data_IF_346185339036
#
_entry.id   IF_346185339036
#
_cell.length_a   1.000
_cell.length_b   1.000
_cell.length_c   1.000
_cell.angle_alpha   90.00
_cell.angle_beta   90.00
_cell.angle_gamma   90.00
#
_symmetry.space_group_name_H-M   'P 1'
#
loop_
_entity.id
_entity.type
_entity.pdbx_description
1 polymer ?
#
# COMPACT_ATOMS: atom_id res chain seq x y z
N UNK A 1 13.32 -22.38 -3.34
CA UNK A 1 12.33 -20.76 -3.40
C UNK A 1 12.93 -19.62 -4.58
N UNK A 2 12.60 -20.23 -6.01
CA UNK A 2 12.41 -18.92 -7.08
C UNK A 2 11.37 -18.53 -7.47
N UNK A 3 10.55 -19.58 -7.66
CA UNK A 3 8.92 -19.01 -8.17
C UNK A 3 8.08 -17.94 -7.62
N UNK A 4 8.48 -18.03 -6.13
CA UNK A 4 7.83 -16.82 -5.75
C UNK A 4 8.42 -15.78 -5.80
N UNK A 5 10.11 -15.30 -5.98
CA UNK A 5 10.44 -14.29 -6.17
C UNK A 5 10.17 -13.41 -7.71
N UNK A 6 10.03 -14.42 -8.72
CA UNK A 6 9.46 -14.04 -10.08
C UNK A 6 8.33 -13.99 -10.26
N UNK A 7 7.11 -14.70 -9.62
CA UNK A 7 5.75 -13.74 -9.42
C UNK A 7 5.42 -12.60 -9.21
N UNK A 8 6.07 -12.15 -7.84
CA UNK A 8 6.10 -10.78 -7.46
C UNK A 8 6.86 -9.70 -8.63
N UNK A 9 7.96 -10.59 -9.01
CA UNK A 9 8.61 -9.74 -9.92
C UNK A 9 7.47 -9.90 -11.57
N UNK A 10 6.95 -10.69 -11.06
CA UNK A 10 6.31 -10.78 -12.80
C UNK A 10 5.26 -9.70 -12.56
N UNK A 11 4.60 -9.41 -11.25
CA UNK A 11 3.61 -8.70 -11.24
C UNK A 11 3.76 -7.30 -11.57
N UNK A 12 4.75 -6.73 -10.60
CA UNK A 12 5.45 -5.47 -10.64
C UNK A 12 5.80 -5.14 -11.72
N UNK A 13 6.67 -5.93 -13.09
CA UNK A 13 6.66 -5.28 -14.53
C UNK A 13 5.29 -6.02 -15.43
N UNK A 14 4.38 -6.50 -14.83
CA UNK A 14 3.10 -6.51 -15.74
C UNK A 14 2.56 -5.44 -16.24
N UNK A 15 2.04 -5.09 -17.49
CA UNK A 15 1.60 -4.07 -18.16
C UNK A 15 -0.17 -3.88 -17.36
N UNK A 16 -0.65 -4.42 -16.38
CA UNK A 16 -1.68 -4.47 -15.66
C UNK A 16 -1.37 -3.58 -14.37
N UNK A 17 -0.10 -3.44 -13.89
CA UNK A 17 0.33 -2.98 -12.79
C UNK A 17 1.13 -1.73 -13.60
N UNK A 18 0.97 -0.90 -14.68
CA UNK A 18 1.12 0.26 -15.41
C UNK A 18 -0.45 0.84 -15.39
N UNK A 19 -1.37 0.44 -14.85
CA UNK A 19 -2.88 0.86 -15.01
C UNK A 19 -2.76 1.09 -13.34
N UNK A 20 -2.82 2.71 -13.49
CA UNK A 20 -3.34 3.20 -12.33
C UNK A 20 -4.11 2.74 -11.28
N UNK A 21 -3.80 2.54 -9.85
CA UNK A 21 -4.41 2.11 -8.49
C UNK A 21 -4.04 0.58 -8.11
N UNK A 22 -2.79 0.80 -7.54
CA UNK A 22 -2.63 -0.04 -6.39
C UNK A 22 -2.21 0.28 -5.06
N UNK A 23 -3.05 0.95 -4.48
CA UNK A 23 -2.73 1.34 -3.46
C UNK A 23 -3.88 1.64 -2.79
N UNK A 24 -4.33 0.78 -1.37
CA UNK A 24 -5.56 0.94 -0.54
C UNK A 24 -6.73 -0.53 -0.75
N UNK A 25 -6.39 -1.61 -0.63
CA UNK A 25 -6.68 -2.58 -0.21
C UNK A 25 -5.91 -3.12 0.90
N UNK A 26 -6.81 -3.19 2.02
CA UNK A 26 -5.63 -3.90 3.55
C UNK A 26 -5.64 -5.53 3.06
N UNK A 27 -4.35 -5.74 2.03
CA UNK A 27 -4.21 -7.49 1.83
C UNK A 27 -4.25 -7.93 2.72
N UNK A 28 -5.31 -8.39 3.66
CA UNK A 28 -5.06 -9.18 5.19
C UNK A 28 -4.98 -10.39 4.78
N UNK A 29 -4.81 -11.10 3.06
CA UNK A 29 -5.59 -12.82 3.14
C UNK A 29 -4.31 -13.81 2.73
N UNK A 30 -3.15 -13.01 1.94
CA UNK A 30 -2.38 -14.16 1.53
C UNK A 30 -0.35 -14.10 1.51
N UNK A 31 -0.15 -13.01 2.44
CA UNK A 31 0.96 -13.12 3.18
C UNK A 31 1.30 -13.14 4.51
N UNK A 32 0.73 -14.51 4.54
CA UNK A 32 1.36 -15.82 5.57
C UNK A 32 3.03 -15.79 5.55
N UNK A 33 3.53 -15.21 6.50
CA UNK A 33 5.47 -14.92 6.06
C UNK A 33 5.66 -14.07 4.95
N UNK A 34 5.83 -13.14 5.48
CA UNK A 34 6.75 -11.95 5.17
C UNK A 34 6.97 -11.00 6.50
N UNK A 35 8.44 -11.24 7.04
CA UNK A 35 9.01 -10.00 8.25
C UNK A 35 8.87 -8.99 7.39
N UNK A 36 8.27 -8.37 6.51
CA UNK A 36 8.32 -7.24 5.69
C UNK A 36 7.08 -6.08 5.99
N UNK A 37 6.05 -6.42 6.13
CA UNK A 37 4.67 -6.06 6.73
C UNK A 37 5.46 -5.61 8.23
N UNK A 38 6.02 -6.00 9.06
CA UNK A 38 5.72 -6.04 10.14
C UNK A 38 7.08 -5.98 10.74
N UNK A 39 8.16 -4.49 10.27
CA UNK A 39 9.56 -4.80 10.76
C UNK A 39 9.87 -4.69 11.99
N UNK A 40 8.77 -3.12 12.31
CA UNK A 40 9.05 -2.78 13.50
C UNK A 40 7.80 -2.77 14.90
N UNK A 41 7.87 -4.34 15.26
CA UNK A 41 6.85 -4.14 16.23
C UNK A 41 7.02 -5.42 17.29
N UNK A 42 6.54 -5.71 18.88
CA UNK A 42 6.65 -6.55 19.97
C UNK A 42 5.92 -7.53 19.32
N UNK A 43 6.46 -8.81 19.69
CA UNK A 43 5.67 -10.21 19.37
C UNK A 43 4.23 -10.03 19.98
N UNK A 44 3.58 -9.67 20.18
CA UNK A 44 1.87 -9.76 20.52
C UNK A 44 1.11 -9.24 19.49
N UNK A 45 1.32 -7.83 19.00
CA UNK A 45 1.14 -6.74 17.42
C UNK A 45 1.16 -8.21 16.23
N UNK A 46 2.32 -9.20 16.37
CA UNK A 46 2.81 -9.94 15.41
C UNK A 46 0.96 -10.95 15.63
N UNK A 47 1.52 -11.90 16.92
CA UNK A 47 0.33 -12.70 17.15
C UNK A 47 -1.09 -12.14 16.63
N UNK A 48 -1.51 -10.75 17.57
CA UNK A 48 -2.85 -10.50 17.44
C UNK A 48 -3.05 -10.25 15.49
N UNK A 49 -1.76 -9.89 14.80
CA UNK A 49 -2.60 -9.56 13.61
C UNK A 49 -2.56 -11.03 12.90
N UNK A 50 -1.84 -11.96 13.34
CA UNK A 50 -1.60 -13.15 12.89
C UNK A 50 -2.84 -14.09 12.94
N UNK A 51 -3.82 -14.04 14.02
CA UNK A 51 -4.69 -14.91 14.44
C UNK A 51 -6.03 -14.18 13.52
N UNK A 52 -5.74 -12.76 13.41
CA UNK A 52 -7.29 -11.92 13.06
C UNK A 52 -7.31 -12.16 11.67
N UNK A 53 -6.02 -12.67 10.99
CA UNK A 53 -6.24 -12.76 9.18
C UNK A 53 -6.89 -13.57 8.66
N UNK A 54 -7.65 -13.36 7.55
CA UNK A 54 -8.65 -13.97 6.84
C UNK A 54 -8.51 -14.61 5.30
N UNK A 55 -8.13 -15.28 4.67
CA UNK A 55 -8.16 -15.70 3.77
C UNK A 55 -8.93 -14.40 2.76
N UNK A 56 -8.43 -14.15 1.47
CA UNK A 56 -9.25 -12.67 0.63
C UNK A 56 -9.12 -13.66 -0.71
N UNK A 57 -10.05 -13.42 -1.60
CA UNK A 57 -10.20 -14.39 -3.11
C UNK A 57 -9.25 -13.35 -3.81
N UNK A 58 -8.16 -13.98 -4.63
CA UNK A 58 -7.43 -13.57 -5.18
C UNK A 58 -8.20 -13.41 -6.45
N UNK A 59 -9.04 -13.95 -7.28
CA UNK A 59 -9.59 -13.43 -8.45
C UNK A 59 -10.41 -12.03 -8.52
N UNK A 60 -10.97 -11.05 -8.04
CA UNK A 60 -11.22 -9.81 -7.95
C UNK A 60 -10.16 -8.74 -7.66
N UNK A 61 -8.80 -9.30 -6.65
CA UNK A 61 -7.99 -8.26 -7.35
C UNK A 61 -7.32 -8.64 -8.08
N UNK A 62 -7.13 -9.66 -9.09
CA UNK A 62 -6.15 -9.70 -10.19
C UNK A 62 -7.25 -8.97 -11.86
N UNK A 63 -8.29 -8.68 -11.24
CA UNK A 63 -9.28 -8.30 -11.97
C UNK A 63 -8.87 -6.37 -12.55
N UNK A 64 -8.56 -6.15 -13.71
CA UNK A 64 -8.57 -5.05 -14.02
C UNK A 64 -9.41 -4.39 -14.17
N UNK A 65 -9.34 -2.90 -13.45
CA UNK A 65 -10.06 -2.06 -12.99
C UNK A 65 -9.99 -0.65 -14.23
N UNK A 66 -11.11 -0.51 -15.20
CA UNK A 66 -11.36 0.66 -15.94
C UNK A 66 -11.90 1.91 -15.07
N UNK A 67 -11.03 2.73 -15.13
CA UNK A 67 -10.98 4.02 -14.50
C UNK A 67 -11.27 5.33 -15.44
N UNK A 68 -11.79 6.36 -15.12
CA UNK A 68 -12.46 7.33 -15.95
C UNK A 68 -12.41 8.36 -15.38
N UNK A 69 -11.76 9.58 -16.29
CA UNK A 69 -11.40 11.04 -15.89
C UNK A 69 -12.57 11.54 -15.41
N UNK A 70 -13.97 11.32 -15.70
CA UNK A 70 -15.13 12.00 -15.14
C UNK A 70 -15.82 11.50 -14.12
N UNK A 71 -15.18 10.17 -13.77
CA UNK A 71 -15.43 9.46 -12.36
C UNK A 71 -14.52 9.52 -11.19
N UNK A 72 -13.64 8.67 -11.63
CA UNK A 72 -11.90 8.84 -10.69
C UNK A 72 -11.06 9.88 -10.88
N UNK A 73 -11.25 10.60 -11.85
CA UNK A 73 -10.35 12.15 -11.71
C UNK A 73 -10.72 12.96 -11.32
N UNK A 74 -12.42 13.23 -10.39
CA UNK A 74 -13.04 13.88 -10.08
C UNK A 74 -12.73 14.30 -8.58
N UNK A 75 -12.48 13.00 -7.95
CA UNK A 75 -11.85 12.63 -6.81
C UNK A 75 -10.75 13.48 -6.01
N UNK A 76 -10.37 14.06 -5.13
CA UNK A 76 -9.16 14.77 -4.60
C UNK A 76 -8.61 13.57 -4.19
N UNK A 77 -7.02 13.28 -4.00
CA UNK A 77 -5.88 12.14 -4.41
C UNK A 77 -4.99 12.70 -3.43
N UNK A 78 -4.74 11.97 -2.68
CA UNK A 78 -3.62 12.34 -1.99
C UNK A 78 -2.93 11.07 -1.38
N UNK A 79 -1.29 11.16 -1.43
CA UNK A 79 -0.44 9.94 -1.34
C UNK A 79 0.32 10.10 -0.01
N UNK A 80 0.13 9.32 0.93
CA UNK A 80 1.53 8.93 2.00
C UNK A 80 2.30 7.79 1.75
N UNK A 81 3.79 8.21 1.92
CA UNK A 81 4.42 7.51 1.85
C UNK A 81 5.13 6.86 2.65
N UNK A 82 5.83 5.59 2.53
CA UNK A 82 5.79 4.77 4.21
C UNK A 82 7.29 4.51 3.60
N UNK A 83 8.58 5.41 4.52
CA UNK A 83 9.65 5.19 3.68
C UNK A 83 10.21 3.89 4.46
N UNK A 84 10.18 3.16 5.06
CA UNK A 84 10.65 1.81 5.69
C UNK A 84 9.63 0.62 5.59
N UNK A 85 8.80 1.06 4.61
CA UNK A 85 8.29 -0.14 3.93
C UNK A 85 8.95 -1.17 2.80
N UNK A 86 8.88 -2.56 3.66
CA UNK A 86 9.59 -3.24 2.51
C UNK A 86 8.65 -3.90 1.85
N UNK A 87 7.62 -4.42 2.07
CA UNK A 87 6.37 -4.87 0.81
C UNK A 87 6.50 -3.74 -0.09
N UNK A 88 6.12 -2.62 -0.45
CA UNK A 88 6.42 -1.81 -1.51
C UNK A 88 7.44 -0.58 -1.10
N UNK A 89 8.39 -0.71 -1.79
CA UNK A 89 9.32 -0.27 -1.75
C UNK A 89 9.08 1.44 -1.99
N UNK A 90 10.30 2.36 -1.39
CA UNK A 90 9.84 3.77 -1.82
C UNK A 90 10.10 4.04 -3.59
N UNK A 91 11.19 3.17 -4.14
CA UNK A 91 11.23 3.34 -5.34
C UNK A 91 9.59 2.80 -6.23
N UNK A 92 9.10 1.64 -5.68
CA UNK A 92 7.94 1.37 -6.42
C UNK A 92 6.78 2.59 -6.57
N UNK A 93 6.68 3.07 -4.68
CA UNK A 93 6.28 4.42 -4.57
C UNK A 93 6.48 5.54 -5.22
N UNK A 94 7.01 5.35 -5.62
CA UNK A 94 7.61 7.30 -6.19
C UNK A 94 7.18 6.98 -7.81
N UNK A 95 7.57 5.31 -8.50
CA UNK A 95 6.65 5.05 -10.12
C UNK A 95 6.21 5.26 -9.76
N UNK A 96 4.83 4.74 -8.90
CA UNK A 96 3.56 5.21 -8.88
C UNK A 96 2.90 6.51 -8.67
N UNK A 97 3.28 7.26 -7.78
CA UNK A 97 3.38 8.71 -7.56
C UNK A 97 3.11 9.13 -8.59
N UNK A 98 4.64 8.91 -9.85
CA UNK A 98 4.51 9.64 -11.34
C UNK A 98 3.70 9.20 -11.98
N UNK A 99 3.55 7.86 -12.35
CA UNK A 99 2.27 7.09 -13.77
C UNK A 99 0.83 7.37 -13.51
N UNK A 100 0.64 7.90 -11.95
CA UNK A 100 -0.61 8.24 -11.41
C UNK A 100 -0.86 9.49 -10.61
N UNK A 101 -0.10 10.86 -11.38
CA UNK A 101 -0.30 12.21 -10.14
C UNK A 101 -1.57 12.27 -9.05
N UNK A 102 -1.08 12.40 -7.50
CA UNK A 102 -2.35 12.65 -7.09
C UNK A 102 -2.15 14.10 -6.72
N UNK A 103 -3.22 14.91 -6.11
CA UNK A 103 -2.89 16.41 -5.92
C UNK A 103 -1.53 16.80 -4.73
N UNK A 104 -1.56 15.77 -3.78
CA UNK A 104 -0.18 16.18 -3.11
C UNK A 104 0.14 14.33 -2.41
N UNK A 105 1.46 14.38 -1.89
CA UNK A 105 2.53 13.63 -1.66
C UNK A 105 2.62 13.90 -0.49
N UNK A 106 2.55 13.17 0.79
CA UNK A 106 2.68 12.97 2.28
C UNK A 106 3.62 12.06 2.45
N UNK A 107 5.05 12.00 3.05
CA UNK A 107 5.72 11.18 3.67
C UNK A 107 6.06 10.94 5.51
N UNK A 108 6.03 9.63 5.35
CA UNK A 108 6.05 8.93 6.87
C UNK A 108 7.50 8.04 7.28
N UNK A 109 8.17 8.83 7.63
CA UNK A 109 9.86 8.28 8.06
C UNK A 109 9.69 7.12 9.13
N UNK A 110 10.36 6.22 9.22
CA UNK A 110 10.23 4.95 9.79
C UNK A 110 9.10 4.24 10.08
N UNK A 111 8.36 4.90 9.19
CA UNK A 111 6.85 4.14 8.90
C UNK A 111 6.86 2.82 8.16
N UNK A 112 6.71 0.96 8.58
CA UNK A 112 6.24 0.28 7.49
C UNK A 112 5.00 0.27 6.95
N UNK A 113 4.92 -0.79 5.86
CA UNK A 113 3.51 -1.17 5.18
C UNK A 113 2.58 -0.42 6.08
N UNK A 114 2.30 -0.32 7.37
CA UNK A 114 0.89 -0.15 8.26
C UNK A 114 0.82 0.86 9.14
N UNK A 115 1.02 2.31 8.07
CA UNK A 115 1.21 3.20 9.56
C UNK A 115 0.13 3.67 10.49
N UNK A 116 -1.01 2.72 10.42
CA UNK A 116 -1.86 2.89 11.26
C UNK A 116 -1.02 2.15 12.65
N UNK A 117 -0.81 0.80 12.36
CA UNK A 117 -0.10 0.47 13.21
C UNK A 117 1.53 1.21 13.90
N UNK A 118 2.70 1.24 12.76
CA UNK A 118 3.33 1.97 13.22
C UNK A 118 4.10 3.17 13.25
N UNK A 119 2.88 4.24 12.76
CA UNK A 119 3.25 5.87 12.66
C UNK A 119 1.95 6.69 13.30
N UNK A 120 1.28 5.56 13.95
CA UNK A 120 -0.09 6.10 14.58
C UNK A 120 -0.38 7.80 14.24
N UNK A 121 0.29 8.32 15.15
CA UNK A 121 0.27 10.32 15.34
C UNK A 121 0.59 10.97 14.04
N UNK A 122 1.82 9.82 13.47
CA UNK A 122 2.24 10.56 12.39
C UNK A 122 1.03 11.05 11.07
N UNK A 123 0.38 9.44 10.93
CA UNK A 123 -0.88 9.77 10.41
C UNK A 123 -1.39 10.61 10.44
N UNK A 124 -2.31 9.93 11.90
CA UNK A 124 -3.30 10.95 12.44
C UNK A 124 -3.32 12.63 11.83
N UNK A 125 -2.06 13.13 12.33
CA UNK A 125 -1.82 14.12 12.23
C UNK A 125 -1.49 14.92 10.27
N UNK A 126 -1.24 13.99 9.34
CA UNK A 126 -1.17 13.90 8.02
C UNK A 126 -2.62 13.98 7.42
N UNK A 127 -3.54 13.06 8.02
CA UNK A 127 -4.65 12.98 7.99
C UNK A 127 -5.58 14.49 8.21
N UNK A 128 -4.96 14.88 9.59
CA UNK A 128 -6.20 16.30 9.76
C UNK A 128 -5.48 17.51 8.73
N UNK A 129 -4.38 17.28 8.27
CA UNK A 129 -3.64 18.32 7.46
C UNK A 129 -4.64 17.86 6.13
N UNK A 130 -4.57 17.07 5.70
CA UNK A 130 -4.93 16.58 4.04
C UNK A 130 -6.68 17.14 4.05
N UNK A 131 -7.74 16.65 5.75
CA UNK A 131 -9.13 17.18 5.89
C UNK A 131 -9.11 18.56 5.81
N UNK A 132 -7.78 19.78 6.03
CA UNK A 132 -8.11 21.04 5.61
C UNK A 132 -7.93 22.00 4.61
N UNK A 133 -6.89 21.32 4.07
CA UNK A 133 -6.72 21.38 2.62
C UNK A 133 -8.11 21.58 1.77
N UNK A 134 -8.62 23.63 1.21
CA UNK A 134 -9.59 23.67 0.56
C UNK A 134 -10.05 23.67 -0.75
#
# INVERSE_FOLDING_TARGET
MPLVKGLVWEMLTSPVVNSSVWVYTMDLGWLSFSSGLWVYRDSEDVALATVSMRPIPLGPIMEKLSLSPENYGKGRRFFIQTLDDRALSPDVQEKLVRENPPEGVFKIKGSDHCPFFSKPQSLHKILLEIAQIP
#
